data_IF_346923225514
#
_entry.id   IF_346923225514
#
_cell.length_a   1.000
_cell.length_b   1.000
_cell.length_c   1.000
_cell.angle_alpha   90.00
_cell.angle_beta   90.00
_cell.angle_gamma   90.00
#
_symmetry.space_group_name_H-M   'P 1'
#
loop_
_entity.id
_entity.type
_entity.pdbx_description
1 polymer ?
#
# COMPACT_ATOMS: atom_id res chain seq x y z
N UNK A 1 -23.61 -12.89 -10.23
CA UNK A 1 -22.49 -12.18 -10.17
C UNK A 1 -22.39 -11.32 -8.86
N UNK A 2 -23.55 -10.76 -8.22
CA UNK A 2 -23.14 -9.82 -7.25
C UNK A 2 -22.93 -10.51 -5.64
N UNK A 3 -22.74 -12.01 -5.92
CA UNK A 3 -22.30 -12.07 -4.79
C UNK A 3 -21.01 -12.68 -4.81
N UNK A 4 -20.18 -13.19 -5.95
CA UNK A 4 -18.86 -13.68 -5.74
C UNK A 4 -17.99 -12.40 -5.48
N UNK A 5 -18.17 -10.91 -6.09
CA UNK A 5 -17.53 -9.80 -5.90
C UNK A 5 -17.57 -9.07 -4.38
N UNK A 6 -18.58 -9.21 -3.48
CA UNK A 6 -19.09 -9.18 -2.56
C UNK A 6 -17.95 -10.01 -1.28
N UNK A 7 -18.45 -11.23 -1.81
CA UNK A 7 -17.52 -12.39 -0.53
C UNK A 7 -15.93 -11.38 -1.23
N UNK A 8 -15.39 -11.22 -2.41
CA UNK A 8 -14.08 -10.96 -2.49
C UNK A 8 -13.78 -9.25 -1.58
N UNK A 9 -14.69 -9.01 -2.00
CA UNK A 9 -14.41 -7.45 -1.06
C UNK A 9 -14.47 -7.51 0.36
N UNK A 10 -15.17 -8.69 1.45
CA UNK A 10 -15.20 -9.10 2.36
C UNK A 10 -14.03 -9.16 2.46
N UNK A 11 -13.78 -10.33 1.80
CA UNK A 11 -12.02 -10.75 2.38
C UNK A 11 -10.93 -9.80 1.89
N UNK A 12 -10.73 -9.12 1.32
CA UNK A 12 -9.67 -8.47 0.31
C UNK A 12 -8.58 -8.17 1.23
N UNK A 13 -8.57 -7.87 2.60
CA UNK A 13 -7.49 -7.93 3.62
C UNK A 13 -7.17 -8.95 3.95
N UNK A 14 -7.38 -10.03 3.50
CA UNK A 14 -6.89 -11.75 3.09
C UNK A 14 -5.64 -11.83 1.97
N UNK A 15 -6.09 -11.24 0.52
CA UNK A 15 -5.38 -10.65 -0.35
C UNK A 15 -3.53 -11.00 -0.33
N UNK A 16 -3.55 -10.53 0.85
CA UNK A 16 -1.77 -10.33 1.10
C UNK A 16 -1.00 -11.58 1.94
N UNK A 17 -1.97 -12.24 2.71
CA UNK A 17 -1.39 -13.04 3.04
C UNK A 17 -0.66 -14.42 2.47
N UNK A 18 -0.77 -14.83 0.76
CA UNK A 18 -0.27 -15.23 0.28
C UNK A 18 0.99 -14.72 -0.25
N UNK A 19 1.12 -13.80 -0.38
CA UNK A 19 2.33 -13.01 -0.33
C UNK A 19 3.42 -13.12 0.73
N UNK A 20 2.95 -12.91 1.84
CA UNK A 20 3.27 -12.73 3.56
C UNK A 20 4.18 -14.01 3.49
N UNK A 21 3.49 -15.10 3.35
CA UNK A 21 4.41 -16.40 2.98
C UNK A 21 4.84 -16.67 2.43
N UNK A 22 4.94 -16.31 1.16
CA UNK A 22 5.83 -16.67 0.02
C UNK A 22 7.18 -15.71 0.57
N UNK A 23 7.05 -14.37 1.05
CA UNK A 23 8.56 -13.95 1.50
C UNK A 23 9.04 -14.25 3.04
N UNK A 24 8.32 -14.92 3.43
CA UNK A 24 8.68 -15.21 4.49
C UNK A 24 9.50 -16.60 4.41
N UNK A 25 9.45 -17.57 3.42
CA UNK A 25 9.93 -18.64 3.31
C UNK A 25 10.67 -18.22 2.03
N UNK A 26 10.59 -17.91 1.34
CA UNK A 26 11.92 -17.40 0.30
C UNK A 26 13.02 -16.11 0.28
N UNK A 27 13.20 -16.05 2.21
CA UNK A 27 13.69 -14.69 2.82
C UNK A 27 15.15 -15.07 2.22
N UNK A 28 15.51 -14.02 1.77
CA UNK A 28 16.99 -13.48 1.77
C UNK A 28 17.48 -12.29 2.51
N UNK A 29 17.20 -11.91 3.45
CA UNK A 29 17.20 -10.53 4.50
C UNK A 29 18.69 -10.58 4.27
N UNK A 30 18.74 -9.17 4.57
CA UNK A 30 20.18 -8.53 5.26
C UNK A 30 20.00 -7.45 5.62
N UNK A 31 21.24 -7.34 6.64
CA UNK A 31 21.15 -6.02 7.66
C UNK A 31 20.89 -5.01 6.33
N UNK A 32 21.16 -4.79 5.41
CA UNK A 32 21.28 -3.87 4.65
C UNK A 32 19.94 -3.48 4.04
N UNK A 33 19.66 -4.94 3.60
CA UNK A 33 18.07 -5.00 2.85
C UNK A 33 17.00 -4.47 3.85
N UNK A 34 17.10 -5.16 5.20
CA UNK A 34 15.93 -4.69 5.64
C UNK A 34 16.02 -3.45 6.43
N UNK A 35 17.24 -2.45 6.76
CA UNK A 35 17.21 -0.99 6.76
C UNK A 35 16.60 -0.01 5.73
N UNK A 36 17.29 -0.34 4.16
CA UNK A 36 16.48 0.39 3.15
C UNK A 36 14.89 0.11 3.09
N UNK A 37 14.63 -1.22 2.74
CA UNK A 37 13.29 -1.80 2.95
C UNK A 37 12.83 -0.27 4.25
N UNK A 38 12.81 -0.87 4.90
CA UNK A 38 12.35 -0.18 6.24
C UNK A 38 12.41 1.67 5.84
N UNK A 39 13.56 2.51 5.55
CA UNK A 39 13.07 3.60 4.86
C UNK A 39 12.04 3.41 4.03
N UNK A 40 12.39 2.70 3.06
CA UNK A 40 11.39 2.99 1.84
C UNK A 40 9.68 2.98 2.64
N UNK A 41 9.53 2.40 3.61
CA UNK A 41 8.13 1.74 4.01
C UNK A 41 7.68 2.97 5.06
N UNK A 42 8.94 3.80 5.71
CA UNK A 42 8.95 5.25 6.14
C UNK A 42 8.29 6.30 5.40
N UNK A 43 8.99 6.05 4.37
CA UNK A 43 8.44 7.20 3.05
C UNK A 43 7.36 6.65 2.83
N UNK A 44 6.48 5.68 2.18
CA UNK A 44 5.32 5.24 2.28
C UNK A 44 4.39 5.69 3.12
N UNK A 45 4.70 5.29 4.64
CA UNK A 45 4.00 5.73 5.42
C UNK A 45 3.48 6.90 5.67
N UNK A 46 4.69 8.16 5.79
CA UNK A 46 5.09 9.19 5.38
C UNK A 46 3.29 10.04 4.44
N UNK A 47 3.38 9.53 2.83
CA UNK A 47 2.55 9.54 2.48
C UNK A 47 1.31 9.62 2.01
N UNK A 48 1.29 8.55 3.20
CA UNK A 48 -0.31 8.04 3.89
C UNK A 48 -0.89 9.20 4.91
N UNK A 49 0.07 9.26 5.69
CA UNK A 49 -0.45 10.43 6.73
C UNK A 49 -0.37 11.74 6.21
N UNK A 50 0.39 11.96 5.47
CA UNK A 50 0.48 13.40 4.62
C UNK A 50 -1.27 13.52 3.53
N UNK A 51 -1.54 12.20 2.96
CA UNK A 51 -2.73 11.95 2.14
C UNK A 51 -3.95 12.20 2.95
N UNK A 52 -4.01 11.57 4.45
CA UNK A 52 -5.17 11.45 5.69
C UNK A 52 -4.86 12.66 5.76
N UNK A 53 -4.39 13.48 6.48
CA UNK A 53 -4.40 14.69 6.76
C UNK A 53 -4.95 15.79 6.43
N UNK A 54 -5.03 15.61 4.97
CA UNK A 54 -5.56 16.47 3.82
C UNK A 54 -6.88 16.11 3.75
N UNK A 55 -7.28 14.67 3.32
CA UNK A 55 -8.82 13.77 2.62
C UNK A 55 -9.65 14.49 4.00
N UNK A 56 -8.92 14.29 5.28
CA UNK A 56 -10.04 13.90 6.34
C UNK A 56 -10.85 12.74 6.21
N UNK A 57 -12.18 12.98 6.26
CA UNK A 57 -13.46 12.04 6.29
C UNK A 57 -13.76 11.58 4.63
N UNK A 58 -12.76 12.43 3.78
CA UNK A 58 -13.84 12.75 2.37
C UNK A 58 -13.34 11.24 1.32
N UNK A 59 -12.54 11.18 1.70
CA UNK A 59 -12.27 9.40 1.38
C UNK A 59 -12.99 8.53 1.91
N UNK A 60 -13.64 8.56 2.78
CA UNK A 60 -14.56 7.68 3.37
C UNK A 60 -15.81 6.76 2.91
N UNK A 61 -16.15 6.20 1.95
CA UNK A 61 -17.21 6.23 1.54
C UNK A 61 -18.40 5.41 2.69
N UNK A 62 -18.59 5.72 3.46
CA UNK A 62 -19.15 5.15 4.62
C UNK A 62 -21.08 5.49 4.66
N UNK A 63 -21.16 6.95 3.71
CA UNK A 63 -22.55 7.14 3.94
C UNK A 63 -23.43 7.81 2.31
N UNK A 64 -22.48 6.72 1.51
CA UNK A 64 -22.39 7.47 0.20
C UNK A 64 -21.72 7.36 -0.66
N UNK A 65 -21.87 7.59 -2.23
CA UNK A 65 -20.78 7.33 -3.27
C UNK A 65 -20.18 8.67 -3.58
N UNK A 66 -19.32 9.83 -3.26
CA UNK A 66 -18.87 10.83 -3.86
C UNK A 66 -18.27 11.90 -2.62
N UNK A 67 -17.31 12.08 -2.54
CA UNK A 67 -16.41 12.99 -1.45
C UNK A 67 -17.78 14.27 -1.68
N UNK A 68 -17.83 15.74 -0.68
CA UNK A 68 -18.57 16.32 -0.72
C UNK A 68 -17.91 17.41 -1.74
N UNK A 69 -16.46 17.27 -1.87
CA UNK A 69 -15.66 18.61 -2.23
C UNK A 69 -14.18 17.38 -3.21
N UNK A 70 -13.88 18.18 -3.76
CA UNK A 70 -12.39 17.53 -4.35
C UNK A 70 -10.92 18.26 -3.29
N UNK A 71 -10.77 17.30 -3.01
CA UNK A 71 -9.22 17.44 -2.14
C UNK A 71 -7.83 17.58 -2.58
N UNK A 72 -7.70 19.20 -3.18
CA UNK A 72 -6.31 19.29 -4.02
C UNK A 72 -5.36 19.91 -3.12
N UNK A 73 -5.01 19.88 -1.75
CA UNK A 73 -4.03 20.43 -1.09
C UNK A 73 -3.15 19.24 -0.38
N UNK A 74 -2.08 19.44 0.25
CA UNK A 74 -1.22 18.37 1.08
C UNK A 74 -0.61 17.70 -0.12
N UNK A 75 -0.53 16.31 0.07
CA UNK A 75 -0.23 15.22 -1.23
C UNK A 75 -0.78 15.36 -2.40
N UNK A 76 -2.04 15.64 -2.30
CA UNK A 76 -3.21 15.81 -3.63
C UNK A 76 -2.33 16.66 -4.30
N UNK A 77 -1.72 17.64 -3.86
CA UNK A 77 -1.28 19.12 -4.70
C UNK A 77 -0.45 18.47 -6.10
N UNK A 78 0.34 17.30 -5.66
CA UNK A 78 1.43 16.63 -6.70
C UNK A 78 1.01 15.40 -7.35
N UNK A 79 0.48 14.37 -6.44
CA UNK A 79 -0.44 12.99 -6.88
C UNK A 79 -1.70 13.02 -6.59
N UNK A 80 -2.33 12.19 -7.69
CA UNK A 80 -4.15 12.48 -7.67
C UNK A 80 -4.10 11.89 -6.36
N UNK A 81 -3.53 10.29 -6.31
CA UNK A 81 -3.95 9.13 -5.41
C UNK A 81 -2.94 9.44 -4.25
N UNK A 82 -2.16 9.96 -3.42
CA UNK A 82 -1.14 10.05 -2.47
C UNK A 82 -1.33 8.67 -1.72
N UNK A 83 -2.21 8.30 -1.19
CA UNK A 83 -2.22 7.05 -0.30
C UNK A 83 -1.89 5.74 -0.78
N UNK A 84 -2.23 5.54 -2.36
CA UNK A 84 -1.90 4.34 -3.00
C UNK A 84 -0.35 4.48 -3.22
N UNK A 85 0.16 5.87 -3.52
CA UNK A 85 1.76 5.70 -3.95
C UNK A 85 2.32 5.56 -2.38
N UNK A 86 1.44 5.68 -1.22
CA UNK A 86 2.11 5.21 0.19
C UNK A 86 2.17 3.85 0.31
N UNK A 87 0.71 3.06 -0.10
CA UNK A 87 0.83 1.66 -0.64
C UNK A 87 2.28 1.27 -1.10
N UNK A 88 2.35 1.09 -2.49
CA UNK A 88 3.38 1.12 -3.36
C UNK A 88 4.64 0.91 -2.84
N UNK A 89 4.93 2.40 -2.02
CA UNK A 89 6.27 2.40 -1.59
C UNK A 89 6.43 1.17 -0.16
N UNK A 90 5.41 1.17 0.61
CA UNK A 90 5.35 0.41 1.50
C UNK A 90 5.35 -1.16 1.00
N UNK A 91 4.87 -1.55 0.39
CA UNK A 91 4.85 -3.06 -0.41
C UNK A 91 6.27 -3.08 -0.66
N UNK A 92 6.52 -2.19 -1.36
CA UNK A 92 8.10 -2.30 -1.85
C UNK A 92 9.21 -2.19 -1.30
N UNK A 93 8.94 -1.68 0.44
CA UNK A 93 9.96 -1.51 1.29
C UNK A 93 10.07 -2.79 1.95
N UNK A 94 8.46 -3.57 2.17
CA UNK A 94 8.62 -5.03 2.58
C UNK A 94 9.23 -5.71 1.71
N UNK A 95 8.82 -6.12 0.26
CA UNK A 95 9.64 -6.74 -0.53
C UNK A 95 11.18 -6.48 -0.20
N UNK A 96 11.66 -5.33 -0.08
CA UNK A 96 13.32 -5.14 -0.36
C UNK A 96 13.49 -6.01 1.24
N UNK A 97 12.76 -5.40 2.44
CA UNK A 97 13.25 -6.03 3.88
C UNK A 97 13.14 -7.67 3.55
N UNK A 98 12.76 -8.43 2.65
CA UNK A 98 12.48 -9.75 2.56
C UNK A 98 13.82 -10.71 1.80
N UNK A 99 13.78 -9.79 0.51
CA UNK A 99 15.00 -9.74 -0.76
C UNK A 99 14.22 -10.88 -1.28
N UNK A 100 12.83 -11.65 -0.78
CA UNK A 100 12.74 -12.85 -1.67
C UNK A 100 12.30 -12.83 -3.21
N UNK A 101 12.38 -13.92 -3.88
CA UNK A 101 12.02 -14.18 -4.78
C UNK A 101 12.73 -12.60 -6.10
N UNK A 102 13.78 -12.01 -5.58
CA UNK A 102 13.80 -10.88 -6.31
C UNK A 102 14.38 -10.93 -7.81
N UNK A 103 14.01 -10.06 -8.54
CA UNK A 103 12.93 -9.09 -8.17
C UNK A 103 11.90 -8.91 -8.76
N UNK A 104 10.92 -10.23 -8.74
CA UNK A 104 9.17 -10.25 -9.32
C UNK A 104 8.95 -9.87 -8.46
N UNK A 105 8.85 -10.06 -6.86
CA UNK A 105 7.85 -9.68 -6.19
C UNK A 105 8.30 -8.04 -5.54
N UNK A 106 9.14 -7.47 -5.90
CA UNK A 106 9.14 -5.84 -5.77
C UNK A 106 8.53 -5.18 -6.78
N UNK A 107 8.74 -6.04 -8.24
CA UNK A 107 8.23 -5.51 -9.61
C UNK A 107 6.46 -5.78 -9.66
N UNK A 108 6.10 -6.80 -8.59
CA UNK A 108 5.10 -6.75 -8.28
C UNK A 108 3.91 -6.24 -7.31
N UNK A 109 5.05 -5.80 -6.57
CA UNK A 109 4.66 -4.22 -5.33
C UNK A 109 4.24 -2.95 -5.73
N UNK A 110 4.96 -3.22 -7.15
CA UNK A 110 4.69 -1.61 -8.21
C UNK A 110 3.49 -1.86 -9.36
N UNK A 111 2.92 -2.19 -9.36
CA UNK A 111 1.64 -2.93 -10.24
C UNK A 111 0.38 -2.88 -9.88
#
# INVERSE_FOLDING_TARGET
MKNFASKIFKYRSYSPLPFLLLMVYFQVATVSSMIIGFLIALIGEFFRLWGVSHAGSETRTTDGVGGTFLVVSGAFAYVRNPLYLGNMLMYLGIGIMSMALFPYLQIIALV
#
